data_IF_393170684272
#
_entry.id   IF_393170684272
#
_cell.length_a   1.000
_cell.length_b   1.000
_cell.length_c   1.000
_cell.angle_alpha   90.00
_cell.angle_beta   90.00
_cell.angle_gamma   90.00
#
_symmetry.space_group_name_H-M   'P 1'
#
loop_
_entity.id
_entity.type
_entity.pdbx_description
1 polymer ?
#
# COMPACT_ATOMS: atom_id res chain seq x y z
N UNK A 1 -15.67 -8.02 7.95
CA UNK A 1 -14.52 -9.01 7.60
C UNK A 1 -13.18 -8.89 8.20
N UNK A 2 -12.66 -10.34 8.68
CA UNK A 2 -11.08 -9.94 9.52
C UNK A 2 -10.20 -9.42 8.36
N UNK A 3 -9.45 -9.01 8.94
CA UNK A 3 -8.44 -7.75 8.75
C UNK A 3 -7.83 -8.52 7.63
N UNK A 4 -7.08 -9.62 7.59
CA UNK A 4 -6.92 -10.58 6.67
C UNK A 4 -7.57 -10.99 5.37
N UNK A 5 -8.50 -11.26 5.67
CA UNK A 5 -9.29 -11.00 4.02
C UNK A 5 -9.82 -9.61 3.10
N UNK A 6 -9.83 -8.30 4.15
CA UNK A 6 -9.53 -6.89 3.55
C UNK A 6 -8.14 -6.87 3.00
N UNK A 7 -7.06 -7.54 3.71
CA UNK A 7 -6.32 -6.91 3.32
C UNK A 7 -5.53 -7.98 2.14
N UNK A 8 -6.53 -9.04 1.92
CA UNK A 8 -6.00 -9.96 0.86
C UNK A 8 -6.92 -8.97 -0.61
N UNK A 9 -8.21 -8.66 -0.40
CA UNK A 9 -9.26 -8.07 -1.27
C UNK A 9 -8.18 -6.61 -1.94
N UNK A 10 -7.61 -5.96 -1.00
CA UNK A 10 -6.87 -4.73 -1.34
C UNK A 10 -5.24 -5.18 -2.49
N UNK A 11 -5.00 -6.09 -1.98
CA UNK A 11 -3.65 -6.53 -2.90
C UNK A 11 -4.43 -7.48 -4.01
N UNK A 12 -5.27 -7.58 -4.12
CA UNK A 12 -5.70 -8.49 -5.19
C UNK A 12 -6.54 -7.23 -6.46
N UNK A 13 -6.78 -6.34 -6.01
CA UNK A 13 -7.02 -4.82 -6.49
C UNK A 13 -5.63 -3.94 -7.41
N UNK A 14 -5.11 -4.03 -6.47
CA UNK A 14 -3.62 -4.03 -6.67
C UNK A 14 -2.56 -4.62 -8.00
N UNK A 15 -3.10 -5.36 -7.99
CA UNK A 15 -2.88 -6.67 -8.70
C UNK A 15 -3.32 -6.65 -10.60
N UNK A 16 -4.65 -6.25 -9.75
CA UNK A 16 -6.00 -6.06 -10.83
C UNK A 16 -5.65 -5.03 -12.09
N UNK A 17 -4.98 -3.58 -10.76
CA UNK A 17 -4.50 -2.64 -11.67
C UNK A 17 -3.41 -2.57 -12.31
N UNK A 18 -2.29 -3.32 -11.96
CA UNK A 18 -0.74 -3.73 -12.05
C UNK A 18 -0.67 -4.74 -13.10
N UNK A 19 -1.61 -5.35 -13.70
CA UNK A 19 -1.51 -6.31 -15.01
C UNK A 19 -1.78 -5.56 -16.29
N UNK A 20 -3.17 -4.16 -15.92
CA UNK A 20 -2.50 -3.03 -16.86
C UNK A 20 -1.88 -2.32 -17.18
N UNK A 21 -0.37 -2.41 -16.41
CA UNK A 21 0.26 -1.29 -16.52
C UNK A 21 1.15 -2.14 -18.30
N UNK A 22 1.51 -1.12 -18.75
CA UNK A 22 2.34 -0.86 -20.22
C UNK A 22 3.53 -0.67 -19.93
N UNK A 23 4.37 -0.83 -20.53
CA UNK A 23 5.49 -0.44 -20.73
C UNK A 23 5.63 1.23 -20.68
N UNK A 24 5.13 2.18 -21.74
CA UNK A 24 4.68 3.47 -21.96
C UNK A 24 4.56 3.91 -20.13
N UNK A 25 3.37 3.23 -19.44
CA UNK A 25 3.30 4.01 -18.21
C UNK A 25 4.69 3.80 -16.70
N UNK A 26 5.30 3.35 -17.35
CA UNK A 26 6.51 2.94 -16.63
C UNK A 26 7.45 4.13 -15.69
N UNK A 27 7.09 5.19 -17.16
CA UNK A 27 7.70 6.57 -16.65
C UNK A 27 6.77 7.64 -15.97
N UNK A 28 5.45 7.18 -16.15
CA UNK A 28 4.22 8.40 -16.05
C UNK A 28 4.44 8.92 -14.54
N UNK A 29 4.58 9.89 -14.16
CA UNK A 29 4.27 10.00 -12.32
C UNK A 29 3.38 9.61 -11.74
N UNK A 30 3.50 9.45 -10.72
CA UNK A 30 2.47 9.04 -9.79
C UNK A 30 1.65 9.92 -8.67
N UNK A 31 0.68 10.06 -8.22
CA UNK A 31 0.39 10.80 -7.25
C UNK A 31 1.38 11.17 -5.68
N UNK A 32 2.31 9.52 -5.49
CA UNK A 32 3.60 9.57 -4.68
C UNK A 32 4.55 10.64 -5.11
N UNK A 33 4.56 11.59 -4.88
CA UNK A 33 5.51 12.86 -5.44
C UNK A 33 7.36 12.41 -5.75
N UNK A 34 7.68 12.38 -7.17
CA UNK A 34 9.05 11.94 -6.88
C UNK A 34 9.13 10.72 -7.74
N UNK A 35 7.55 9.66 -7.39
CA UNK A 35 7.86 8.53 -7.98
C UNK A 35 7.34 8.52 -9.31
N UNK A 36 7.88 7.87 -10.10
CA UNK A 36 7.19 6.84 -11.44
C UNK A 36 6.65 6.03 -11.14
N UNK A 37 5.25 5.19 -12.11
CA UNK A 37 5.15 4.13 -11.81
C UNK A 37 6.09 3.04 -11.55
N UNK A 38 7.30 2.77 -12.40
CA UNK A 38 8.11 1.66 -11.80
C UNK A 38 8.30 2.38 -10.31
N UNK A 39 8.85 3.47 -9.98
CA UNK A 39 9.16 3.20 -8.36
C UNK A 39 8.52 2.91 -7.88
N UNK A 40 7.13 3.32 -8.08
CA UNK A 40 5.29 2.87 -6.77
C UNK A 40 5.41 1.48 -6.73
N UNK A 41 5.67 0.99 -8.01
CA UNK A 41 5.68 -0.89 -8.38
C UNK A 41 6.89 -1.19 -7.34
N UNK A 42 8.23 -1.01 -7.63
CA UNK A 42 9.17 -1.45 -6.50
C UNK A 42 8.76 -1.29 -5.34
N UNK A 43 8.13 0.39 -5.00
CA UNK A 43 7.98 -0.04 -3.36
C UNK A 43 7.35 -0.85 -2.87
N UNK A 44 6.00 -0.94 -3.80
CA UNK A 44 4.83 -2.08 -3.26
C UNK A 44 5.49 -3.21 -3.33
N UNK A 45 6.41 -3.67 -3.92
CA UNK A 45 7.04 -5.01 -4.18
C UNK A 45 7.84 -5.23 -2.90
N UNK A 46 8.85 -4.27 -2.47
CA UNK A 46 9.14 -4.29 -1.24
C UNK A 46 8.61 -4.28 -0.22
N UNK A 47 7.25 -3.62 0.02
CA UNK A 47 6.32 -3.90 0.98
C UNK A 47 6.06 -4.86 1.37
N UNK A 48 5.59 -5.85 0.25
CA UNK A 48 5.01 -7.16 -0.02
C UNK A 48 6.19 -7.79 0.92
N UNK A 49 7.54 -7.64 0.43
CA UNK A 49 8.20 -9.01 0.67
C UNK A 49 8.61 -8.73 2.18
N UNK A 50 8.56 -7.50 2.69
CA UNK A 50 8.96 -6.92 3.98
C UNK A 50 7.88 -7.76 5.03
N UNK A 51 6.25 -7.29 4.28
CA UNK A 51 5.60 -8.10 5.61
C UNK A 51 5.57 -9.69 5.49
N UNK A 52 6.05 -10.05 4.03
CA UNK A 52 5.95 -12.05 3.75
C UNK A 52 6.74 -12.36 5.05
N UNK A 53 8.56 -11.77 4.89
CA UNK A 53 9.32 -11.80 5.88
C UNK A 53 8.91 -11.85 7.22
N UNK A 54 8.40 -11.02 7.78
CA UNK A 54 7.61 -10.53 9.19
C UNK A 54 6.77 -11.63 9.30
N UNK A 55 6.15 -11.94 8.28
CA UNK A 55 4.82 -12.82 8.59
C UNK A 55 5.46 -14.68 8.90
N UNK A 56 6.59 -14.66 7.97
CA UNK A 56 7.69 -15.78 8.69
C UNK A 56 8.66 -16.07 9.79
N UNK A 57 8.85 -14.47 10.14
CA UNK A 57 9.67 -14.48 11.49
C UNK A 57 11.20 -14.06 10.67
N UNK A 58 11.38 -13.54 9.88
CA UNK A 58 12.60 -13.29 9.28
C UNK A 58 12.71 -11.95 9.55
N UNK A 59 13.85 -11.09 8.60
CA UNK A 59 14.29 -9.84 8.63
C UNK A 59 14.28 -9.44 7.06
N UNK A 60 13.88 -8.97 6.89
CA UNK A 60 13.80 -7.77 5.46
C UNK A 60 14.37 -6.66 5.23
N UNK A 61 14.98 -6.08 3.90
CA UNK A 61 15.40 -5.02 3.70
C UNK A 61 14.56 -3.76 3.11
N UNK A 62 13.97 -3.22 3.47
CA UNK A 62 13.11 -2.39 3.40
C UNK A 62 13.34 -1.13 2.66
N UNK A 63 14.47 -0.71 2.22
CA UNK A 63 15.59 0.37 1.36
C UNK A 63 14.86 -0.16 0.10
N UNK A 64 14.32 1.19 -0.55
CA UNK A 64 13.78 1.31 -2.10
C UNK A 64 15.06 1.04 -3.07
N UNK A 65 15.02 -0.01 -3.70
CA UNK A 65 15.77 -0.20 -5.23
C UNK A 65 15.86 0.76 -6.09
N UNK A 66 16.89 0.49 -7.26
CA UNK A 66 16.28 0.46 -8.88
C UNK A 66 15.42 -0.30 -8.91
N UNK A 67 14.50 0.28 -10.11
CA UNK A 67 13.67 -0.58 -10.55
C UNK A 67 13.82 -2.00 -11.00
N UNK A 68 13.52 -2.90 -11.03
CA UNK A 68 13.36 -4.22 -11.63
C UNK A 68 13.50 -4.13 -12.84
N UNK A 69 14.18 -5.10 -13.99
CA UNK A 69 13.82 -5.21 -15.53
C UNK A 69 12.30 -4.84 -15.73
N UNK A 70 11.62 -5.99 -15.16
CA UNK A 70 10.34 -6.43 -15.35
C UNK A 70 9.60 -5.73 -13.77
N UNK A 71 9.19 -4.28 -13.47
CA UNK A 71 8.65 -4.03 -11.81
C UNK A 71 7.23 -4.69 -12.07
N UNK A 72 6.93 -5.13 -13.22
CA UNK A 72 5.37 -5.36 -13.16
C UNK A 72 5.29 -7.35 -12.84
N UNK A 73 6.22 -8.17 -12.83
CA UNK A 73 6.12 -9.10 -12.68
C UNK A 73 6.76 -8.87 -11.91
N UNK A 74 7.71 -8.44 -11.31
CA UNK A 74 8.27 -8.44 -9.92
C UNK A 74 7.19 -7.78 -8.62
N UNK A 75 6.46 -7.13 -8.78
CA UNK A 75 5.61 -6.64 -7.91
C UNK A 75 4.46 -7.50 -8.39
N UNK A 76 4.19 -8.35 -9.01
CA UNK A 76 3.24 -9.98 -8.89
C UNK A 76 3.38 -10.61 -8.32
N UNK A 77 4.63 -11.04 -8.30
CA UNK A 77 5.07 -12.39 -7.42
C UNK A 77 5.39 -11.52 -5.79
N UNK A 78 5.84 -10.64 -5.59
CA UNK A 78 5.53 -10.28 -4.23
C UNK A 78 4.56 -10.18 -3.55
N UNK A 79 3.16 -9.73 -4.83
CA UNK A 79 1.93 -9.52 -4.26
C UNK A 79 1.62 -11.28 -3.66
N UNK A 80 2.03 -12.32 -4.90
CA UNK A 80 1.31 -13.59 -4.76
C UNK A 80 2.08 -13.89 -3.29
N UNK A 81 3.02 -14.05 -2.94
CA UNK A 81 4.36 -14.40 -2.06
C UNK A 81 3.41 -13.61 -0.68
N UNK A 82 3.63 -12.42 -0.47
CA UNK A 82 2.60 -12.23 0.79
C UNK A 82 1.09 -12.38 1.27
N UNK A 83 0.61 -12.90 0.65
CA UNK A 83 -0.75 -13.76 0.31
C UNK A 83 -0.57 -14.93 0.95
N UNK A 84 0.30 -15.58 0.58
CA UNK A 84 0.61 -17.20 1.11
C UNK A 84 1.08 -16.96 2.26
N UNK A 85 2.56 -16.15 2.64
CA UNK A 85 2.73 -15.55 4.11
C UNK A 85 1.75 -15.67 5.38
N UNK A 86 0.96 -14.39 4.94
CA UNK A 86 -0.36 -14.18 5.71
C UNK A 86 -1.49 -14.72 6.04
N UNK A 87 -1.44 -16.16 5.53
CA UNK A 87 -2.09 -17.18 5.64
C UNK A 87 -1.43 -17.96 6.92
N UNK A 88 -0.70 -18.11 7.43
CA UNK A 88 0.48 -18.99 7.74
C UNK A 88 1.00 -18.23 8.38
N UNK A 89 0.60 -16.66 8.71
CA UNK A 89 0.87 -16.03 9.81
C UNK A 89 0.87 -16.37 11.11
N UNK A 90 1.44 -16.66 12.13
CA UNK A 90 1.01 -16.28 13.69
C UNK A 90 0.57 -14.75 14.04
N UNK A 91 0.45 -14.94 15.85
CA UNK A 91 -0.57 -13.88 16.29
C UNK A 91 0.54 -12.43 16.39
N UNK A 92 1.31 -12.38 16.00
CA UNK A 92 1.86 -11.36 16.37
C UNK A 92 3.37 -10.97 15.16
N UNK A 93 3.82 -10.09 14.27
CA UNK A 93 4.58 -9.27 13.17
C UNK A 93 5.43 -8.64 13.78
N UNK A 94 6.99 -8.83 13.63
CA UNK A 94 8.03 -7.92 14.08
C UNK A 94 7.86 -7.45 12.63
N UNK A 95 7.97 -5.95 13.05
CA UNK A 95 8.48 -4.65 11.70
C UNK A 95 9.30 -3.70 12.36
N UNK A 96 10.68 -4.26 12.51
CA UNK A 96 11.50 -3.49 13.22
C UNK A 96 11.88 -1.61 12.68
N UNK A 97 11.96 -1.80 11.70
CA UNK A 97 11.39 -0.25 11.03
C UNK A 97 10.63 0.67 11.44
N UNK A 98 9.36 0.34 11.96
CA UNK A 98 8.52 1.10 13.42
C UNK A 98 8.69 1.07 14.36
N UNK A 99 8.99 0.01 15.02
CA UNK A 99 9.69 -0.11 16.13
C UNK A 99 9.80 -1.75 16.63
N UNK A 100 10.72 -1.45 17.95
CA UNK A 100 11.61 -2.92 17.82
C UNK A 100 10.29 -3.91 18.16
N UNK A 101 9.46 -3.47 18.90
CA UNK A 101 8.53 -4.42 19.71
C UNK A 101 7.66 -5.15 18.65
N UNK A 102 7.24 -5.83 18.60
CA UNK A 102 6.37 -6.81 17.55
C UNK A 102 4.69 -6.21 17.97
N UNK A 103 4.18 -6.11 16.80
CA UNK A 103 2.37 -5.76 17.00
C UNK A 103 1.79 -7.09 16.96
N UNK A 104 0.24 -7.19 17.27
CA UNK A 104 -0.32 -8.18 17.19
C UNK A 104 -0.69 -8.26 15.43
N UNK A 105 -0.71 -8.96 14.76
CA UNK A 105 -0.84 -9.83 13.65
C UNK A 105 -1.95 -8.99 12.94
N UNK A 106 -2.59 -8.57 13.43
CA UNK A 106 -3.89 -7.72 12.90
C UNK A 106 -3.95 -6.30 12.41
N UNK A 107 -3.13 -5.93 13.44
CA UNK A 107 -2.65 -4.33 13.31
C UNK A 107 -1.34 -4.28 12.42
N UNK A 108 -0.20 -5.19 11.99
CA UNK A 108 0.30 -4.85 11.26
C UNK A 108 -0.17 -5.25 9.94
N UNK A 109 -1.48 -6.88 9.81
CA UNK A 109 -1.90 -6.44 8.67
C UNK A 109 -2.98 -5.14 8.18
N UNK A 110 -3.09 -4.38 9.29
CA UNK A 110 -3.82 -3.38 9.00
C UNK A 110 -3.24 -2.13 8.14
N UNK A 111 -2.12 -2.06 8.49
CA UNK A 111 -0.59 -1.11 8.37
C UNK A 111 -0.67 -1.34 6.70
N UNK A 112 -0.29 -2.89 6.41
CA UNK A 112 -0.20 -3.35 5.12
C UNK A 112 -1.63 -3.00 4.11
N UNK A 113 -2.95 -3.18 4.81
CA UNK A 113 -4.02 -2.81 3.88
C UNK A 113 -4.22 -1.86 3.75
N UNK A 114 -3.73 -0.64 4.55
CA UNK A 114 -4.10 0.68 4.14
C UNK A 114 -3.36 0.84 3.04
N UNK A 115 -1.96 0.73 3.24
CA UNK A 115 -0.76 1.50 2.30
C UNK A 115 -1.43 0.47 0.85
N UNK A 116 -2.24 -0.26 0.87
CA UNK A 116 -2.64 -1.33 -0.74
C UNK A 116 -3.89 -0.83 -1.14
N UNK A 117 -4.74 -0.37 -0.46
CA UNK A 117 -5.63 0.87 -0.53
C UNK A 117 -5.38 1.88 -1.43
N UNK A 118 -4.71 2.54 -0.94
CA UNK A 118 -3.58 3.91 -1.49
C UNK A 118 -3.53 3.93 -2.57
N UNK A 119 -2.12 2.43 -2.23
CA UNK A 119 -1.47 2.69 -3.68
C UNK A 119 -2.28 1.90 -4.56
N UNK A 120 -2.93 1.01 -4.82
CA UNK A 120 -3.57 0.26 -5.90
C UNK A 120 -4.62 2.04 -6.47
N UNK A 121 -5.12 3.05 -5.94
CA UNK A 121 -5.39 4.10 -6.14
C UNK A 121 -4.43 4.69 -6.53
N UNK A 122 -3.11 4.89 -6.17
CA UNK A 122 -1.86 6.06 -6.79
C UNK A 122 -1.81 5.27 -8.20
N UNK A 123 -1.66 4.37 -8.43
CA UNK A 123 -1.36 2.79 -9.45
C UNK A 123 -2.78 3.11 -10.53
N UNK A 124 -3.74 3.43 -10.07
CA UNK A 124 -4.77 3.34 -11.04
C UNK A 124 -4.82 4.29 -11.49
N UNK A 125 -5.18 5.77 -10.56
CA UNK A 125 -4.35 7.23 -11.07
C UNK A 125 -3.44 7.26 -12.03
N UNK A 126 -2.34 7.15 -11.54
CA UNK A 126 -0.73 7.04 -13.11
C UNK A 126 -1.50 6.55 -14.30
N UNK A 127 -1.82 5.19 -14.31
CA UNK A 127 -2.15 5.00 -15.44
C UNK A 127 -4.01 5.19 -16.31
N UNK A 128 -4.31 6.18 -16.07
CA UNK A 128 -5.40 6.60 -16.20
C UNK A 128 -6.62 5.34 -16.02
N UNK A 129 -6.65 4.92 -14.73
CA UNK A 129 -8.10 3.87 -14.85
C UNK A 129 -8.64 4.13 -13.44
N UNK A 130 -9.56 3.18 -12.93
CA UNK A 130 -10.05 3.00 -12.07
C UNK A 130 -9.60 1.62 -11.04
N UNK A 131 -9.78 1.45 -9.54
CA UNK A 131 -9.74 0.29 -8.90
C UNK A 131 -10.64 0.16 -8.37
N UNK A 132 -10.73 -1.73 -8.52
CA UNK A 132 -11.68 -2.46 -8.39
C UNK A 132 -11.94 -2.66 -6.65
N UNK A 133 -12.51 -1.54 -6.01
CA UNK A 133 -12.74 -1.20 -4.63
C UNK A 133 -13.95 -1.13 -4.32
N UNK A 134 -14.55 -1.84 -3.66
CA UNK A 134 -16.12 -1.75 -3.42
C UNK A 134 -16.39 -1.21 -2.10
N UNK A 135 -16.84 -0.77 -1.31
CA UNK A 135 -17.99 -0.09 0.17
C UNK A 135 -17.79 -1.41 0.99
N UNK A 136 -17.41 -2.74 0.81
CA UNK A 136 -17.36 -3.61 2.07
C UNK A 136 -15.67 -3.84 2.49
N UNK A 137 -14.80 -2.79 1.34
CA UNK A 137 -13.51 -2.93 1.33
C UNK A 137 -13.62 -1.27 1.99
N UNK A 138 -13.55 -0.48 1.10
CA UNK A 138 -13.26 0.93 1.18
C UNK A 138 -14.22 1.45 3.05
N UNK A 139 -15.37 1.07 3.21
CA UNK A 139 -15.85 1.13 4.87
C UNK A 139 -14.56 0.91 5.91
N UNK A 140 -13.82 -0.49 5.86
CA UNK A 140 -12.79 -0.47 7.00
C UNK A 140 -11.80 0.07 6.71
N UNK A 141 -11.16 0.45 5.47
CA UNK A 141 -9.81 1.40 4.94
C UNK A 141 -10.59 2.55 5.65
N UNK A 142 -11.32 3.01 5.45
CA UNK A 142 -11.48 4.25 6.53
C UNK A 142 -11.97 4.34 7.28
N UNK A 143 -11.64 3.13 8.52
CA UNK A 143 -11.83 3.05 9.93
C UNK A 143 -10.11 3.03 10.26
N UNK A 144 -9.41 2.31 9.34
CA UNK A 144 -7.87 2.42 9.39
C UNK A 144 -7.32 3.44 8.91
N UNK A 145 -7.67 4.50 8.39
CA UNK A 145 -7.21 5.69 7.88
C UNK A 145 -7.27 6.85 8.56
N UNK A 146 -8.34 6.42 9.35
CA UNK A 146 -8.62 7.46 10.33
C UNK A 146 -7.90 7.58 11.93
N UNK A 147 -7.14 6.33 11.78
CA UNK A 147 -6.32 5.79 13.13
C UNK A 147 -5.55 6.57 12.83
N UNK A 148 -4.47 6.49 11.32
CA UNK A 148 -3.64 7.45 10.98
C UNK A 148 -3.09 8.85 11.70
N UNK A 149 -2.19 9.14 12.73
CA UNK A 149 -2.20 10.50 13.26
C UNK A 149 -1.50 11.21 12.41
N UNK A 150 -2.21 12.77 11.84
CA UNK A 150 -2.23 13.05 11.35
C UNK A 150 -1.31 14.75 11.98
N UNK A 151 -0.11 14.73 12.09
CA UNK A 151 0.55 15.44 12.79
C UNK A 151 2.47 15.81 12.75
N UNK A 152 2.95 16.17 12.89
CA UNK A 152 4.48 16.66 12.60
C UNK A 152 5.56 15.90 12.19
N UNK A 153 4.68 14.83 12.58
CA UNK A 153 5.19 13.55 12.04
C UNK A 153 5.75 13.24 11.03
N UNK A 154 4.34 13.43 10.28
CA UNK A 154 4.15 13.39 8.34
C UNK A 154 4.52 14.47 7.75
N UNK A 155 5.93 15.45 8.45
CA UNK A 155 6.34 16.05 7.99
C UNK A 155 7.98 15.58 7.48
N UNK A 156 8.26 15.06 8.40
CA UNK A 156 9.65 14.44 8.42
C UNK A 156 9.87 13.61 7.12
N UNK A 157 11.45 13.51 6.58
CA UNK A 157 11.79 12.89 5.59
C UNK A 157 11.39 11.28 5.58
N UNK A 158 11.06 10.48 5.14
CA UNK A 158 10.47 9.31 4.60
C UNK A 158 9.49 8.74 5.82
N UNK A 159 8.50 9.89 6.26
CA UNK A 159 6.84 9.44 6.77
C UNK A 159 6.31 8.65 5.72
N UNK A 160 5.40 7.42 6.06
CA UNK A 160 4.48 6.84 5.27
C UNK A 160 3.50 7.46 4.59
N UNK A 161 3.16 8.88 5.25
CA UNK A 161 1.89 9.38 4.78
C UNK A 161 2.25 10.70 4.65
N UNK A 162 1.59 11.38 3.67
CA UNK A 162 1.97 13.00 3.50
C UNK A 162 0.80 13.72 4.16
N UNK A 163 0.88 14.62 4.61
CA UNK A 163 0.25 15.74 5.75
C UNK A 163 -1.53 15.73 5.10
N UNK A 164 -2.01 15.25 5.70
CA UNK A 164 -3.95 15.10 4.56
C UNK A 164 -4.16 16.37 4.52
N UNK A 165 -4.79 16.46 2.93
CA UNK A 165 -5.02 17.51 2.64
C UNK A 165 -6.72 17.52 2.57
N UNK A 166 -7.39 19.18 1.91
CA UNK A 166 -8.77 19.01 2.18
C UNK A 166 -9.35 18.31 1.86
N UNK A 167 -10.47 16.89 2.00
CA UNK A 167 -11.30 16.25 0.96
C UNK A 167 -12.36 16.76 0.19
N UNK A 168 -12.37 17.16 -0.69
CA UNK A 168 -13.79 17.30 -1.38
C UNK A 168 -14.82 16.44 -1.10
N UNK A 169 -16.46 16.81 -1.27
CA UNK A 169 -17.22 15.97 -1.31
C UNK A 169 -16.78 14.85 -2.43
N UNK A 170 -17.55 13.80 -2.09
CA UNK A 170 -16.83 12.69 -2.92
C UNK A 170 -16.98 11.29 -2.84
N UNK A 171 -16.48 10.39 -3.13
CA UNK A 171 -16.34 8.86 -2.97
C UNK A 171 -15.83 8.57 -1.84
N UNK A 172 -16.09 7.62 -1.06
CA UNK A 172 -15.48 7.15 0.12
C UNK A 172 -13.88 7.51 -0.49
N UNK A 173 -13.62 6.62 -1.15
CA UNK A 173 -11.84 6.46 -1.70
C UNK A 173 -11.79 7.96 -1.72
N UNK A 174 -11.90 8.92 -2.40
CA UNK A 174 -11.60 10.14 -2.05
C UNK A 174 -11.20 10.87 -0.87
N UNK A 175 -11.89 10.62 0.03
CA UNK A 175 -11.81 10.71 1.83
C UNK A 175 -10.60 10.08 2.43
N UNK A 176 -10.23 8.87 1.93
CA UNK A 176 -9.10 7.95 2.04
C UNK A 176 -8.08 8.56 1.87
N UNK A 177 -8.17 8.53 0.71
CA UNK A 177 -6.71 9.18 0.04
C UNK A 177 -6.30 10.39 0.32
N UNK A 178 -7.22 11.33 0.80
CA UNK A 178 -6.97 12.64 0.76
C UNK A 178 -6.77 13.27 2.90
N UNK A 179 -7.25 12.03 3.54
CA UNK A 179 -6.68 11.41 4.82
C UNK A 179 -5.29 11.79 4.69
N UNK A 180 -4.78 10.73 3.55
CA UNK A 180 -3.40 10.39 3.56
C UNK A 180 -2.48 10.84 2.60
N UNK A 181 -2.92 11.74 2.54
CA UNK A 181 -1.88 13.13 1.82
C UNK A 181 -1.78 13.27 -0.09
N UNK A 182 -2.82 12.18 0.12
CA UNK A 182 -3.17 12.22 -1.96
C UNK A 182 -3.76 13.41 -2.34
N UNK A 183 -4.36 14.49 -2.94
CA UNK A 183 -5.03 14.90 -3.78
C UNK A 183 -5.87 14.06 -4.77
N UNK A 184 -7.09 13.75 -4.37
CA UNK A 184 -8.16 13.45 -5.06
C UNK A 184 -8.52 13.72 -6.58
N UNK A 185 -8.06 14.61 -6.75
CA UNK A 185 -7.90 15.69 -8.07
C UNK A 185 -6.99 15.20 -8.72
N UNK A 186 -6.02 14.71 -8.69
CA UNK A 186 -4.37 14.27 -9.46
C UNK A 186 -4.95 13.49 -10.80
#
# INVERSE_FOLDING_TARGET
MHIKELDRAAVLASVAVATRVTDADLSRPTPCTEWTVANLLTHMAVQHRGFAAAARGERADWRLPAPAPDPVADYLAAGADVLIAFREAGSALLLPEIREQPFPAEQAMAFHFIDYVVHAWDLARAIGTDVPLDDTVLAPAWEVARQVPDGEERRRPDAAFQPAVPARDGALLDRIVATLGRDPAW
#
